data_IF_015748872964
#
_entry.id   IF_015748872964
#
_cell.length_a   1.000
_cell.length_b   1.000
_cell.length_c   1.000
_cell.angle_alpha   90.00
_cell.angle_beta   90.00
_cell.angle_gamma   90.00
#
_symmetry.space_group_name_H-M   'P 1'
#
loop_
_entity.id
_entity.type
_entity.pdbx_description
1 polymer ?
#
# COMPACT_ATOMS: atom_id res chain seq x y z
N UNK A 1 58.41 -2.06 -52.94
CA UNK A 1 57.46 -1.48 -53.19
C UNK A 1 55.92 -2.28 -52.49
N UNK A 2 55.34 -2.33 -51.70
CA UNK A 2 54.71 -2.47 -51.45
C UNK A 2 53.47 -2.11 -50.16
N UNK A 3 52.39 -1.28 -50.67
CA UNK A 3 51.94 -0.16 -49.64
C UNK A 3 51.16 -1.30 -48.69
N UNK A 4 51.78 -0.35 -47.29
CA UNK A 4 50.42 -1.04 -46.68
C UNK A 4 49.33 0.34 -46.44
N UNK A 5 48.34 0.04 -46.97
CA UNK A 5 47.03 1.25 -46.74
C UNK A 5 46.58 0.94 -45.51
N UNK A 6 46.50 1.44 -44.66
CA UNK A 6 46.05 2.26 -43.02
C UNK A 6 44.56 2.23 -43.42
N UNK A 7 44.45 0.80 -42.80
CA UNK A 7 42.47 0.97 -42.78
C UNK A 7 41.93 1.99 -41.57
N UNK A 8 41.58 3.46 -42.21
CA UNK A 8 41.29 3.99 -41.14
C UNK A 8 39.85 3.85 -41.34
N UNK A 9 39.19 3.92 -39.85
CA UNK A 9 38.00 3.56 -39.52
C UNK A 9 36.87 5.00 -39.35
N UNK A 10 36.11 5.58 -40.54
CA UNK A 10 34.92 6.77 -40.53
C UNK A 10 33.87 6.51 -39.97
N UNK A 11 33.59 6.15 -39.04
CA UNK A 11 31.89 6.38 -38.43
C UNK A 11 32.03 6.66 -37.15
N UNK A 12 32.67 7.55 -36.21
CA UNK A 12 32.23 8.15 -34.84
C UNK A 12 31.82 9.27 -35.27
N UNK A 13 30.18 8.98 -35.48
CA UNK A 13 29.26 10.13 -35.96
C UNK A 13 27.98 9.86 -36.96
N UNK A 14 27.34 9.01 -36.10
CA UNK A 14 25.55 9.20 -36.76
C UNK A 14 25.20 9.00 -35.57
N UNK A 15 24.16 10.82 -35.74
CA UNK A 15 23.03 10.98 -34.59
C UNK A 15 22.31 9.43 -34.56
N UNK A 16 21.62 8.47 -33.42
CA UNK A 16 21.08 7.56 -33.68
C UNK A 16 19.03 8.40 -33.42
N UNK A 17 18.53 7.51 -34.98
CA UNK A 17 17.63 7.92 -35.42
C UNK A 17 16.71 8.28 -34.20
N UNK A 18 15.69 9.53 -34.08
CA UNK A 18 14.17 10.06 -33.42
C UNK A 18 13.49 8.92 -33.31
N UNK A 19 13.68 8.08 -31.96
CA UNK A 19 12.19 7.41 -31.47
C UNK A 19 11.28 8.07 -31.53
N UNK A 20 9.99 7.96 -32.44
CA UNK A 20 8.77 8.56 -31.97
C UNK A 20 8.62 7.59 -30.98
N UNK A 21 8.30 8.43 -29.75
CA UNK A 21 7.48 8.06 -28.64
C UNK A 21 6.23 8.53 -28.86
N UNK A 22 5.52 7.64 -29.20
CA UNK A 22 3.63 7.51 -28.99
C UNK A 22 4.12 8.10 -26.98
N UNK A 23 2.96 8.63 -27.32
CA UNK A 23 2.50 8.60 -25.63
C UNK A 23 2.38 6.98 -25.12
N UNK A 24 3.18 6.92 -24.65
CA UNK A 24 2.94 5.25 -24.14
C UNK A 24 2.17 5.90 -22.43
N UNK A 25 0.36 6.30 -22.91
CA UNK A 25 -0.17 6.23 -21.60
C UNK A 25 -0.36 5.27 -20.82
N UNK A 26 -0.39 4.00 -20.72
CA UNK A 26 0.08 2.61 -20.85
C UNK A 26 1.47 2.26 -20.31
N UNK A 27 2.21 2.90 -20.39
CA UNK A 27 3.37 2.60 -19.78
C UNK A 27 3.84 2.26 -18.74
N UNK A 28 3.16 3.29 -17.37
CA UNK A 28 3.21 3.14 -16.04
C UNK A 28 2.30 1.92 -15.63
N UNK A 29 1.07 1.94 -16.44
CA UNK A 29 0.38 0.77 -15.89
C UNK A 29 1.42 -0.48 -15.83
N UNK A 30 2.25 -1.03 -17.21
CA UNK A 30 2.76 -2.22 -17.37
C UNK A 30 3.95 -2.51 -16.93
N UNK A 31 4.91 -0.94 -17.08
CA UNK A 31 5.83 -1.24 -15.60
C UNK A 31 6.24 0.44 -15.30
N UNK A 32 5.54 -0.11 -13.83
CA UNK A 32 5.12 0.78 -12.80
C UNK A 32 6.50 1.07 -12.16
N UNK A 33 7.48 2.07 -11.94
CA UNK A 33 8.31 2.59 -11.55
C UNK A 33 8.12 2.26 -10.18
N UNK A 34 6.69 2.79 -9.66
CA UNK A 34 6.83 2.30 -7.90
C UNK A 34 6.15 1.14 -8.35
N UNK A 35 6.80 -0.36 -8.83
CA UNK A 35 5.74 -1.95 -8.73
C UNK A 35 5.29 -1.90 -7.07
N UNK A 36 4.31 -1.98 -7.17
CA UNK A 36 2.91 -2.27 -5.78
C UNK A 36 3.45 -3.84 -5.57
N UNK A 37 4.84 -4.38 -6.45
CA UNK A 37 5.36 -5.17 -5.43
C UNK A 37 6.60 -5.56 -5.11
N UNK A 38 7.20 -4.06 -4.96
CA UNK A 38 8.56 -3.47 -4.36
C UNK A 38 8.05 -2.88 -2.86
N UNK A 39 6.86 -2.88 -2.68
CA UNK A 39 6.49 -2.82 -1.63
C UNK A 39 6.14 -4.13 -0.69
N UNK A 40 6.76 -4.86 0.63
CA UNK A 40 7.34 -6.03 1.28
C UNK A 40 5.71 -6.78 0.95
N UNK A 41 5.89 -7.85 0.44
CA UNK A 41 4.34 -8.57 0.41
C UNK A 41 3.38 -8.63 1.63
N UNK A 42 4.51 -8.90 3.05
CA UNK A 42 4.13 -8.36 4.30
C UNK A 42 3.04 -7.67 4.46
N UNK A 43 3.16 -5.88 3.73
CA UNK A 43 2.33 -4.83 4.13
C UNK A 43 1.07 -4.98 4.26
N UNK A 44 0.29 -5.86 2.97
CA UNK A 44 -1.10 -6.23 2.99
C UNK A 44 -1.41 -7.35 3.98
N UNK A 45 -1.06 -8.18 4.90
CA UNK A 45 -1.40 -8.91 5.43
C UNK A 45 -1.07 -7.93 7.18
N UNK A 46 -0.44 -7.47 7.11
CA UNK A 46 -0.05 -6.80 8.49
C UNK A 46 -0.83 -5.92 8.88
N UNK A 47 -1.15 -5.41 7.18
CA UNK A 47 -2.75 -4.04 7.66
C UNK A 47 -3.90 -4.61 7.53
N UNK A 48 -3.80 -6.34 7.32
CA UNK A 48 -5.34 -6.74 7.62
C UNK A 48 -5.45 -6.91 9.20
N UNK A 49 -4.39 -7.60 9.72
CA UNK A 49 -4.07 -7.62 11.14
C UNK A 49 -4.13 -6.50 11.90
N UNK A 50 -3.70 -5.37 11.07
CA UNK A 50 -3.52 -4.27 12.17
C UNK A 50 -4.99 -3.21 12.21
N UNK A 51 -6.09 -3.80 11.35
CA UNK A 51 -7.44 -3.18 10.99
C UNK A 51 -8.34 -4.34 12.32
N UNK A 52 -7.82 -5.55 11.75
CA UNK A 52 -8.59 -6.56 12.94
C UNK A 52 -8.47 -6.48 14.38
N UNK A 53 -7.23 -6.03 14.30
CA UNK A 53 -6.79 -5.81 15.95
C UNK A 53 -7.01 -4.57 16.34
N UNK A 54 -7.49 -3.22 15.58
CA UNK A 54 -7.71 -2.42 15.90
C UNK A 54 -9.43 -2.18 16.24
N UNK A 55 -10.09 -2.98 15.42
CA UNK A 55 -11.76 -3.50 15.56
C UNK A 55 -11.81 -4.08 16.48
N UNK A 56 -10.90 -5.30 16.96
CA UNK A 56 -11.27 -5.75 18.29
C UNK A 56 -10.93 -4.87 19.24
N UNK A 57 -10.07 -3.97 19.24
CA UNK A 57 -9.86 -3.14 20.23
C UNK A 57 -11.39 -2.35 20.85
N UNK A 58 -11.17 -1.85 20.02
CA UNK A 58 -12.52 -0.78 19.66
C UNK A 58 -13.77 -1.83 20.36
N UNK A 59 -14.11 -2.84 20.62
CA UNK A 59 -15.11 -3.72 20.79
C UNK A 59 -15.03 -4.22 22.04
N UNK A 60 -13.63 -4.37 22.18
CA UNK A 60 -13.62 -5.71 23.51
C UNK A 60 -13.24 -4.51 24.62
N UNK A 61 -12.71 -2.97 24.42
CA UNK A 61 -12.17 -2.68 25.68
C UNK A 61 -13.31 -1.66 26.54
N UNK A 62 -14.87 -1.55 25.87
CA UNK A 62 -15.61 -1.27 25.98
C UNK A 62 -16.41 -2.73 26.69
N UNK A 63 -16.13 -3.28 26.35
CA UNK A 63 -16.87 -4.46 27.09
C UNK A 63 -16.20 -5.23 28.09
N UNK A 64 -14.45 -4.70 28.14
CA UNK A 64 -14.41 -5.03 29.44
C UNK A 64 -14.20 -3.98 30.66
N UNK A 65 -14.58 -2.86 30.40
CA UNK A 65 -14.62 -2.01 30.88
C UNK A 65 -16.10 -1.49 31.78
N UNK A 66 -17.14 -2.38 31.43
CA UNK A 66 -17.87 -2.45 31.79
C UNK A 66 -17.93 -2.67 33.73
N UNK A 67 -17.03 -3.15 34.05
CA UNK A 67 -16.55 -2.97 35.25
C UNK A 67 -16.71 -1.75 35.95
N UNK A 68 -16.24 -0.87 35.18
CA UNK A 68 -15.59 0.85 35.58
C UNK A 68 -16.87 1.66 35.21
N UNK A 69 -18.74 1.00 34.75
CA UNK A 69 -19.59 1.97 34.88
C UNK A 69 -19.88 1.59 35.82
N UNK A 70 -20.60 3.04 36.99
CA UNK A 70 -22.11 3.29 38.04
C UNK A 70 -22.66 1.72 37.70
N UNK A 71 -22.73 1.05 38.35
CA UNK A 71 -23.94 0.31 37.99
C UNK A 71 -25.30 0.82 38.17
N UNK A 72 -26.19 0.14 36.77
CA UNK A 72 -27.50 0.74 36.42
C UNK A 72 -28.34 0.51 37.44
N UNK A 73 -29.18 1.73 38.14
CA UNK A 73 -30.37 1.46 38.69
C UNK A 73 -31.45 0.24 38.17
N UNK A 74 -31.79 -0.64 39.16
CA UNK A 74 -32.45 -1.96 38.37
C UNK A 74 -33.89 -1.60 38.42
N UNK A 75 -35.01 -1.84 37.06
CA UNK A 75 -36.16 -2.18 37.20
C UNK A 75 -36.68 -2.44 39.01
N UNK A 76 -36.36 -3.05 39.97
CA UNK A 76 -36.38 -3.44 41.42
C UNK A 76 -36.93 -1.81 42.52
N UNK A 77 -35.82 -0.67 41.58
CA UNK A 77 -35.99 0.53 42.38
C UNK A 77 -37.36 1.08 42.00
N UNK A 78 -38.23 0.79 41.21
CA UNK A 78 -39.69 1.58 41.18
C UNK A 78 -40.72 0.30 40.93
N UNK A 79 -40.30 -0.63 41.50
CA UNK A 79 -41.49 -1.91 42.05
C UNK A 79 -41.85 -1.80 43.41
N UNK A 80 -42.14 -0.43 44.31
CA UNK A 80 -42.80 -0.15 45.39
C UNK A 80 -43.47 1.11 45.41
N UNK A 81 -44.93 1.13 44.93
CA UNK A 81 -46.10 1.43 45.31
C UNK A 81 -47.16 0.38 45.88
N UNK A 82 -47.60 0.02 46.98
CA UNK A 82 -48.69 -0.90 46.71
C UNK A 82 -49.88 0.16 47.24
N UNK A 83 -51.08 -0.44 46.76
CA UNK A 83 -52.77 0.22 46.94
C UNK A 83 -52.97 -0.09 48.20
#
# INVERSE_FOLDING_TARGET
MADTRKKSNPAKGAPAPAKKVEPAMFGEISNPSIMVGARKWYTLPLSVLAHVGAIGAIVIVPLMAMDALPTPASMMAFVAAPP
#
